data_IF_337583857169
#
_entry.id   IF_337583857169
#
_cell.length_a   1.000
_cell.length_b   1.000
_cell.length_c   1.000
_cell.angle_alpha   90.00
_cell.angle_beta   90.00
_cell.angle_gamma   90.00
#
_symmetry.space_group_name_H-M   'P 1'
#
loop_
_entity.id
_entity.type
_entity.pdbx_description
1 polymer ?
#
# COMPACT_ATOMS: atom_id res chain seq x y z
N UNK A 1 10.00 3.79 -13.90
CA UNK A 1 8.48 3.90 -13.02
C UNK A 1 8.15 4.55 -13.14
N UNK A 2 6.63 5.10 -13.74
CA UNK A 2 6.09 6.10 -14.06
C UNK A 2 4.60 5.82 -13.67
N UNK A 3 4.31 6.75 -12.47
CA UNK A 3 3.02 6.19 -11.98
C UNK A 3 2.26 7.56 -11.37
N UNK A 4 0.54 7.79 -11.78
CA UNK A 4 -0.21 8.86 -11.43
C UNK A 4 -0.82 8.10 -9.82
N UNK A 5 -0.61 8.78 -9.08
CA UNK A 5 -1.71 8.26 -7.32
C UNK A 5 -2.79 9.42 -8.10
N UNK A 6 -3.86 8.86 -7.85
CA UNK A 6 -5.43 9.99 -7.84
C UNK A 6 -5.91 9.76 -6.25
N UNK A 7 -6.24 10.66 -5.83
CA UNK A 7 -6.72 11.44 -4.57
C UNK A 7 -7.31 12.37 -4.30
N UNK A 8 -8.00 12.66 -2.80
CA UNK A 8 -8.55 14.28 -2.27
C UNK A 8 -7.71 14.48 -0.93
N UNK A 9 -7.71 15.29 -0.44
CA UNK A 9 -7.34 16.00 0.37
C UNK A 9 -8.17 15.81 1.52
N UNK A 10 -7.70 14.93 2.80
CA UNK A 10 -7.61 14.17 3.65
C UNK A 10 -8.92 15.14 4.97
N UNK A 11 -10.28 14.64 5.34
CA UNK A 11 -11.35 15.20 5.75
C UNK A 11 -11.43 14.23 6.86
N UNK A 12 -11.34 14.90 7.92
CA UNK A 12 -11.58 14.12 9.56
C UNK A 12 -13.39 14.18 9.34
N UNK A 13 -14.29 14.32 8.97
CA UNK A 13 -15.19 14.91 8.51
C UNK A 13 -16.01 13.35 7.75
N UNK A 14 -15.35 13.18 6.95
CA UNK A 14 -15.69 12.21 5.70
C UNK A 14 -15.02 11.04 5.78
N UNK A 15 -13.36 10.90 5.90
CA UNK A 15 -12.36 9.36 5.61
C UNK A 15 -12.52 9.16 7.47
N UNK A 16 -12.77 8.11 8.08
CA UNK A 16 -12.15 7.89 9.13
C UNK A 16 -10.81 6.88 8.50
N UNK A 17 -9.75 7.46 9.84
CA UNK A 17 -8.78 7.14 9.65
C UNK A 17 -8.57 6.17 10.53
N UNK A 18 -8.34 4.97 10.31
CA UNK A 18 -8.00 3.56 10.80
C UNK A 18 -6.49 3.52 11.43
N UNK A 19 -5.58 3.16 11.11
CA UNK A 19 -4.22 3.25 11.66
C UNK A 19 -2.82 3.92 10.95
N UNK A 20 -1.99 4.70 11.02
CA UNK A 20 -1.22 5.56 10.91
C UNK A 20 0.24 4.42 10.08
N UNK A 21 0.67 4.47 9.14
CA UNK A 21 1.31 3.54 8.96
C UNK A 21 2.68 4.27 9.02
N UNK A 22 3.77 3.62 9.94
CA UNK A 22 5.22 4.08 9.64
C UNK A 22 6.27 4.32 8.76
N UNK A 23 6.12 2.93 8.18
CA UNK A 23 7.11 2.51 7.16
C UNK A 23 6.28 1.47 6.26
N UNK A 24 7.39 1.76 4.97
CA UNK A 24 6.77 0.53 4.10
C UNK A 24 8.72 -0.43 4.09
N UNK A 25 8.06 -1.89 4.44
CA UNK A 25 9.57 -2.42 5.27
C UNK A 25 9.37 -3.72 3.78
N UNK A 26 11.12 -4.11 3.61
CA UNK A 26 11.11 -5.40 3.05
C UNK A 26 10.72 -6.92 3.86
N UNK A 27 10.05 -6.64 4.86
CA UNK A 27 9.92 -8.29 5.37
C UNK A 27 8.60 -8.37 5.09
N UNK A 28 9.16 -9.97 4.45
CA UNK A 28 8.40 -10.85 3.68
C UNK A 28 7.85 -10.03 2.52
N UNK A 29 8.82 -9.07 1.97
CA UNK A 29 8.67 -8.42 0.69
C UNK A 29 8.65 -9.67 -0.47
N UNK A 30 7.59 -9.81 -1.13
CA UNK A 30 7.38 -10.35 -2.59
C UNK A 30 7.21 -10.21 -3.93
N UNK A 31 7.62 -10.21 -4.86
CA UNK A 31 6.92 -10.18 -6.27
C UNK A 31 6.66 -11.68 -6.83
N UNK A 32 6.13 -12.25 -6.99
CA UNK A 32 5.72 -13.48 -7.92
C UNK A 32 4.81 -13.71 -9.26
N UNK A 33 5.52 -14.30 -10.06
CA UNK A 33 4.05 -15.21 -10.70
C UNK A 33 3.32 -16.21 -10.75
N UNK A 34 2.16 -16.05 -10.38
CA UNK A 34 1.24 -17.27 -9.85
C UNK A 34 -0.03 -17.49 -10.92
N UNK A 35 -0.37 -18.81 -12.17
CA UNK A 35 -0.92 -18.51 -13.06
C UNK A 35 -1.11 -17.88 -13.88
N UNK A 36 0.17 -16.74 -14.35
CA UNK A 36 -0.22 -15.63 -15.31
C UNK A 36 -0.48 -14.63 -15.02
N UNK A 37 -0.57 -14.57 -13.60
CA UNK A 37 -0.67 -13.36 -12.96
C UNK A 37 0.81 -12.86 -12.02
N UNK A 38 0.73 -11.74 -11.76
CA UNK A 38 2.12 -10.83 -11.23
C UNK A 38 0.95 -10.90 -9.28
N UNK A 39 1.33 -10.95 -8.33
CA UNK A 39 1.63 -11.17 -7.06
C UNK A 39 2.82 -10.56 -6.15
N UNK A 40 2.08 -9.35 -5.71
CA UNK A 40 2.63 -8.96 -4.72
C UNK A 40 2.49 -8.51 -3.12
N UNK A 41 3.69 -8.94 -2.41
CA UNK A 41 3.02 -7.94 -0.75
C UNK A 41 4.38 -7.72 -0.10
N UNK A 42 3.85 -6.83 0.77
CA UNK A 42 4.33 -5.69 1.09
C UNK A 42 3.79 -5.87 2.60
N UNK A 43 4.67 -5.89 3.43
CA UNK A 43 4.30 -5.66 5.18
C UNK A 43 5.22 -3.66 5.50
N UNK A 44 3.52 -3.35 6.22
CA UNK A 44 4.27 -2.14 6.50
C UNK A 44 4.28 -2.06 8.16
N UNK A 45 4.79 -1.22 8.75
CA UNK A 45 5.43 -0.81 10.26
C UNK A 45 3.89 0.19 10.71
N UNK A 46 3.77 -0.56 11.74
CA UNK A 46 2.00 0.48 12.43
C UNK A 46 2.47 1.17 13.54
#
# INVERSE_FOLDING_TARGET
LNAIAYGERFNNERHEIKTHIKAVTFHDFFIRKENDRWKAQVLCDI
#
